data_IF_074764821250
#
_entry.id   IF_074764821250
#
_cell.length_a   1.000
_cell.length_b   1.000
_cell.length_c   1.000
_cell.angle_alpha   90.00
_cell.angle_beta   90.00
_cell.angle_gamma   90.00
#
_symmetry.space_group_name_H-M   'P 1'
#
loop_
_entity.id
_entity.type
_entity.pdbx_description
1 polymer ?
#
# COMPACT_ATOMS: atom_id res chain seq x y z
N UNK A 1 6.32 29.77 -20.85
CA UNK A 1 4.61 29.05 -20.75
C UNK A 1 4.14 28.73 -19.45
N UNK A 2 2.95 29.39 -18.89
CA UNK A 2 2.36 28.13 -17.92
C UNK A 2 2.02 26.75 -18.23
N UNK A 3 2.28 25.79 -17.52
CA UNK A 3 2.06 24.27 -17.47
C UNK A 3 0.87 24.61 -17.17
N UNK A 4 0.06 23.72 -18.19
CA UNK A 4 -1.61 23.90 -17.73
C UNK A 4 -1.92 22.52 -16.54
N UNK A 5 -2.04 22.63 -15.73
CA UNK A 5 -2.69 21.47 -14.48
C UNK A 5 -3.72 21.17 -14.46
N UNK A 6 -4.42 19.69 -14.39
CA UNK A 6 -5.25 19.53 -14.13
C UNK A 6 -5.68 19.06 -12.63
N UNK A 7 -4.90 18.22 -11.95
CA UNK A 7 -5.10 18.06 -10.54
C UNK A 7 -3.61 18.35 -10.17
N UNK A 8 -3.81 19.17 -8.54
CA UNK A 8 -2.74 19.40 -7.90
C UNK A 8 -3.54 18.53 -6.67
N UNK A 9 -2.11 17.79 -6.31
CA UNK A 9 -2.17 16.82 -5.38
C UNK A 9 -0.96 17.02 -4.32
N UNK A 10 -1.83 17.20 -2.81
CA UNK A 10 -0.84 17.59 -1.70
C UNK A 10 -1.26 16.65 -0.99
N UNK A 11 0.94 15.99 -0.46
CA UNK A 11 1.26 14.77 0.27
C UNK A 11 1.95 13.53 -0.52
N UNK A 12 3.05 13.75 -0.62
CA UNK A 12 3.91 12.67 -1.58
C UNK A 12 4.04 11.69 -1.00
N UNK A 13 2.90 10.99 0.03
CA UNK A 13 2.89 9.80 0.60
C UNK A 13 2.37 8.60 0.01
N UNK A 14 2.06 7.11 0.19
CA UNK A 14 1.84 6.33 -0.96
C UNK A 14 0.45 6.55 -1.46
N UNK A 15 -0.42 7.13 -0.75
CA UNK A 15 -1.27 7.81 -1.82
C UNK A 15 -1.17 8.53 -2.47
N UNK A 16 -0.67 9.89 -2.43
CA UNK A 16 -0.50 10.54 -3.16
C UNK A 16 0.46 10.35 -4.52
N UNK A 17 1.74 9.34 -4.31
CA UNK A 17 2.39 8.65 -5.41
C UNK A 17 1.39 7.63 -6.03
N UNK A 18 0.92 7.18 -6.02
CA UNK A 18 0.07 6.25 -7.00
C UNK A 18 -1.45 6.94 -7.08
N UNK A 19 -1.88 7.78 -6.53
CA UNK A 19 -2.73 8.87 -7.29
C UNK A 19 -2.32 9.66 -8.70
N UNK A 20 -0.84 10.33 -8.02
CA UNK A 20 -0.38 10.48 -9.37
C UNK A 20 0.18 10.16 -10.66
N UNK A 21 0.23 8.79 -10.22
CA UNK A 21 0.63 7.50 -11.44
C UNK A 21 -0.58 7.43 -11.94
N UNK A 22 -1.60 6.94 -11.26
CA UNK A 22 -2.90 7.30 -12.23
C UNK A 22 -3.40 7.98 -12.63
N UNK A 23 -3.36 8.80 -12.29
CA UNK A 23 -3.83 10.05 -13.50
C UNK A 23 -3.23 10.32 -14.27
N UNK A 24 -1.76 10.41 -14.35
CA UNK A 24 -1.09 10.57 -15.50
C UNK A 24 -1.44 9.54 -16.42
N UNK A 25 -1.37 8.67 -15.95
CA UNK A 25 -1.30 7.33 -16.75
C UNK A 25 -2.87 7.65 -17.69
N UNK A 26 -4.00 8.02 -16.84
CA UNK A 26 -5.05 8.68 -17.93
C UNK A 26 -5.09 9.93 -18.48
N UNK A 27 -3.98 10.54 -18.55
CA UNK A 27 -3.77 11.36 -20.23
C UNK A 27 -3.46 13.01 -18.95
N UNK A 28 -3.69 12.79 -17.31
CA UNK A 28 -4.06 14.02 -16.75
C UNK A 28 -2.68 14.91 -16.73
N UNK A 29 -2.49 15.87 -16.87
CA UNK A 29 -1.29 17.03 -16.02
C UNK A 29 -1.12 17.09 -14.62
N UNK A 30 -0.11 16.39 -13.78
CA UNK A 30 -0.42 16.42 -12.49
C UNK A 30 0.32 17.32 -11.96
N UNK A 31 0.35 17.59 -11.19
CA UNK A 31 1.47 18.43 -9.39
C UNK A 31 1.33 17.85 -8.60
N UNK A 32 2.51 17.46 -7.42
CA UNK A 32 2.40 16.89 -6.88
C UNK A 32 3.02 17.69 -6.11
N UNK A 33 2.82 18.11 -4.97
CA UNK A 33 3.13 18.90 -3.81
C UNK A 33 3.84 18.25 -2.73
N UNK A 34 4.66 18.22 -2.32
CA UNK A 34 5.42 17.50 -0.91
C UNK A 34 6.25 18.12 -0.21
N UNK A 35 6.82 17.89 1.40
CA UNK A 35 7.87 18.11 1.86
C UNK A 35 8.62 16.91 2.75
N UNK A 36 9.77 16.85 2.34
CA UNK A 36 10.61 16.39 2.98
C UNK A 36 10.72 16.14 4.74
N UNK A 37 10.46 14.96 5.00
CA UNK A 37 9.08 15.58 6.47
C UNK A 37 10.02 13.43 6.83
N UNK A 38 10.92 13.45 8.21
CA UNK A 38 11.19 12.28 8.54
C UNK A 38 9.75 11.68 9.23
N UNK A 39 9.36 12.19 9.69
CA UNK A 39 8.03 11.69 10.43
C UNK A 39 6.68 11.68 9.49
N UNK A 40 6.41 11.14 8.36
CA UNK A 40 5.77 10.51 7.77
C UNK A 40 4.65 9.40 7.90
N UNK A 41 3.60 9.23 7.90
CA UNK A 41 3.20 7.89 8.34
C UNK A 41 3.64 6.99 7.67
N UNK A 42 3.90 7.25 6.11
CA UNK A 42 4.20 6.10 4.99
C UNK A 42 5.42 6.16 5.34
N UNK A 43 6.41 6.59 5.85
CA UNK A 43 8.25 6.35 5.95
C UNK A 43 8.63 4.86 7.34
N UNK A 44 7.85 4.83 8.22
CA UNK A 44 7.44 4.27 9.06
C UNK A 44 6.51 3.03 8.99
N UNK A 45 5.25 3.06 7.53
CA UNK A 45 5.01 2.04 7.31
C UNK A 45 5.76 0.90 7.34
N UNK A 46 5.20 -0.79 7.60
CA UNK A 46 5.97 -2.14 7.52
C UNK A 46 5.75 -2.24 5.95
N UNK A 47 5.11 -1.40 5.18
CA UNK A 47 4.26 -1.61 4.13
C UNK A 47 3.79 -3.54 3.78
N UNK A 48 3.57 -4.27 4.77
CA UNK A 48 2.87 -5.29 4.38
C UNK A 48 1.22 -5.45 4.19
N UNK A 49 0.98 -6.02 3.05
CA UNK A 49 -0.52 -6.32 2.20
C UNK A 49 -0.94 -7.55 2.84
N UNK A 50 -2.29 -7.92 3.68
CA UNK A 50 -2.91 -9.38 3.50
C UNK A 50 -4.00 -9.23 3.23
N UNK A 51 -4.77 -10.33 2.74
CA UNK A 51 -6.15 -10.31 2.72
C UNK A 51 -7.08 -10.57 3.83
N UNK A 52 -5.94 -10.78 4.88
CA UNK A 52 -6.80 -11.56 6.21
C UNK A 52 -6.50 -10.63 7.45
N UNK A 53 -7.60 -10.49 7.95
CA UNK A 53 -7.69 -9.82 9.88
C UNK A 53 -6.97 -11.33 10.83
N UNK A 54 -6.34 -11.35 10.43
CA UNK A 54 -5.81 -12.47 11.06
C UNK A 54 -5.99 -13.22 12.73
N UNK A 55 -5.84 -11.97 13.34
CA UNK A 55 -6.68 -11.94 14.77
C UNK A 55 -8.31 -12.29 14.76
N UNK A 56 -9.38 -12.18 13.93
CA UNK A 56 -9.97 -12.49 14.02
C UNK A 56 -10.58 -13.14 12.99
N UNK A 57 -9.79 -14.28 11.96
CA UNK A 57 -10.30 -15.16 10.86
C UNK A 57 -10.97 -14.69 10.14
N UNK A 58 -11.16 -13.60 9.46
CA UNK A 58 -11.79 -12.85 8.55
C UNK A 58 -11.31 -12.09 7.20
N UNK A 59 -12.01 -11.91 6.14
CA UNK A 59 -11.20 -11.60 5.04
C UNK A 59 -11.52 -10.08 5.55
N UNK A 60 -10.46 -9.35 4.60
CA UNK A 60 -10.81 -8.01 4.53
C UNK A 60 -11.88 -7.70 3.53
N UNK A 61 -12.32 -6.48 3.62
CA UNK A 61 -13.73 -6.07 2.60
C UNK A 61 -13.21 -6.30 1.11
N UNK A 62 -13.97 -6.84 0.34
CA UNK A 62 -13.24 -6.45 -1.14
C UNK A 62 -11.37 -7.21 -1.79
N UNK A 63 -11.59 -8.03 -0.44
CA UNK A 63 -9.91 -8.60 -0.73
C UNK A 63 -9.27 -8.77 -2.42
N UNK A 64 -10.51 -9.76 -2.48
CA UNK A 64 -10.21 -10.27 -4.23
C UNK A 64 -9.59 -9.35 -5.30
N UNK A 65 -10.54 -7.94 -4.83
CA UNK A 65 -10.29 -7.03 -6.08
C UNK A 65 -9.35 -6.37 -5.55
N UNK A 66 -9.19 -6.20 -4.66
CA UNK A 66 -8.10 -5.17 -4.02
C UNK A 66 -6.49 -5.78 -4.67
N UNK A 67 -6.61 -7.25 -3.93
CA UNK A 67 -4.91 -7.97 -4.55
C UNK A 67 -4.95 -7.79 -5.83
N UNK A 68 -6.14 -7.94 -6.53
CA UNK A 68 -5.75 -8.10 -8.56
C UNK A 68 -5.19 -6.26 -8.81
N UNK A 69 -6.03 -5.72 -8.47
CA UNK A 69 -5.69 -4.21 -8.51
C UNK A 69 -4.63 -3.37 -8.07
N UNK A 70 -3.87 -4.41 -6.50
CA UNK A 70 -2.74 -3.64 -5.99
C UNK A 70 -1.79 -4.29 -6.83
N UNK A 71 -1.38 -6.08 -7.03
CA UNK A 71 -0.81 -6.27 -8.02
C UNK A 71 -0.29 -5.78 -9.32
N UNK A 72 -1.54 -5.44 -9.97
CA UNK A 72 -1.53 -4.57 -11.47
C UNK A 72 -0.66 -3.21 -11.61
N UNK A 73 -1.35 -2.51 -10.18
CA UNK A 73 -0.46 -1.27 -10.35
C UNK A 73 0.45 -1.02 -9.80
N UNK A 74 1.06 -1.73 -8.69
CA UNK A 74 2.41 -1.24 -8.35
C UNK A 74 3.37 -2.10 -9.15
N UNK A 75 3.08 -3.26 -10.44
CA UNK A 75 3.68 -3.50 -11.38
C UNK A 75 4.17 -2.86 -12.08
N UNK A 76 2.57 -2.22 -12.64
CA UNK A 76 2.85 -0.67 -13.40
C UNK A 76 3.86 0.41 -13.21
N UNK A 77 3.77 0.80 -12.05
CA UNK A 77 4.81 1.66 -11.55
C UNK A 77 6.36 1.32 -11.20
N UNK A 78 6.45 -0.07 -11.14
CA UNK A 78 7.77 -0.32 -11.05
C UNK A 78 8.25 -0.58 -12.82
N UNK A 79 7.18 -0.69 -13.54
CA UNK A 79 7.92 -0.54 -15.03
C UNK A 79 7.64 1.02 -15.51
N UNK A 80 7.14 2.05 -15.18
CA UNK A 80 7.37 3.28 -14.93
C UNK A 80 8.42 4.05 -14.74
N UNK A 81 8.59 3.58 -13.45
CA UNK A 81 10.16 4.42 -12.68
C UNK A 81 10.82 3.31 -12.99
N UNK A 82 11.48 2.00 -13.78
CA UNK A 82 12.62 1.04 -13.91
C UNK A 82 13.40 0.30 -12.55
N UNK A 83 11.80 0.84 -11.42
CA UNK A 83 12.91 0.01 -10.45
C UNK A 83 12.30 -1.02 -9.81
N UNK A 84 12.44 -1.46 -8.65
CA UNK A 84 11.69 -2.59 -8.34
C UNK A 84 11.66 -2.14 -6.67
N UNK A 85 10.47 -2.61 -5.87
CA UNK A 85 9.57 -2.41 -4.52
C UNK A 85 8.77 -3.12 -3.63
N UNK A 86 7.71 -3.65 -4.62
CA UNK A 86 7.04 -4.81 -4.29
C UNK A 86 7.02 -6.49 -4.67
N UNK A 87 7.60 -6.70 -3.41
CA UNK A 87 7.75 -8.28 -2.88
C UNK A 87 6.66 -8.85 -2.72
N UNK A 88 6.83 -10.13 -3.55
CA UNK A 88 5.26 -10.81 -3.02
C UNK A 88 6.43 -11.74 -2.05
N UNK A 89 5.90 -11.49 -0.36
CA UNK A 89 6.31 -12.56 0.65
C UNK A 89 5.33 -13.05 1.26
N UNK A 90 5.55 -14.75 1.34
CA UNK A 90 4.45 -14.87 2.82
C UNK A 90 4.63 -14.96 4.16
N UNK A 91 3.38 -14.49 4.20
CA UNK A 91 3.08 -14.44 5.85
C UNK A 91 2.82 -15.75 6.87
N UNK A 92 3.39 -15.68 7.69
CA UNK A 92 2.74 -16.89 8.28
C UNK A 92 2.20 -16.30 9.74
N UNK A 93 0.74 -16.94 9.87
CA UNK A 93 0.46 -17.12 11.59
C UNK A 93 0.95 -17.97 12.09
N UNK A 94 1.65 -18.16 13.30
CA UNK A 94 1.54 -18.81 14.55
C UNK A 94 0.62 -18.94 15.46
N UNK A 95 0.26 -20.18 15.36
CA UNK A 95 -0.98 -20.42 16.19
C UNK A 95 -0.30 -20.18 17.64
N UNK A 96 -1.54 -19.88 18.31
CA UNK A 96 -1.10 -19.51 19.94
C UNK A 96 -1.95 -20.87 21.03
N UNK A 97 -3.11 -21.53 20.10
CA UNK A 97 -3.43 -22.62 20.98
C UNK A 97 -4.46 -23.98 19.68
N UNK A 98 -4.66 -24.79 19.98
CA UNK A 98 -5.11 -25.84 19.14
C UNK A 98 -6.40 -25.19 18.92
N UNK A 99 -7.29 -24.56 19.22
CA UNK A 99 -8.70 -23.97 18.43
C UNK A 99 -8.06 -22.98 17.50
N UNK A 100 -7.48 -22.01 17.78
CA UNK A 100 -6.97 -21.20 16.25
C UNK A 100 -5.98 -22.21 15.25
N UNK A 101 -5.80 -23.11 15.21
CA UNK A 101 -5.22 -24.21 14.42
C UNK A 101 -6.37 -25.00 13.64
N UNK A 102 -7.52 -25.39 15.02
CA UNK A 102 -8.49 -26.00 13.99
C UNK A 102 -9.35 -24.99 13.01
N UNK A 103 -9.74 -23.56 13.93
CA UNK A 103 -10.13 -22.54 12.92
C UNK A 103 -9.28 -22.29 11.73
N UNK A 104 -8.24 -22.65 11.60
CA UNK A 104 -7.92 -22.32 10.37
C UNK A 104 -7.68 -23.28 9.35
N UNK A 105 -7.79 -24.86 10.03
CA UNK A 105 -8.43 -25.92 8.98
C UNK A 105 -9.35 -25.35 8.42
N UNK A 106 -10.64 -25.74 9.41
CA UNK A 106 -11.55 -25.26 8.72
C UNK A 106 -11.78 -23.89 7.28
N UNK A 107 -11.12 -23.25 7.75
CA UNK A 107 -10.96 -22.15 6.88
C UNK A 107 -10.37 -22.46 5.59
N UNK A 108 -9.63 -23.25 5.60
CA UNK A 108 -9.16 -23.71 4.36
C UNK A 108 -9.94 -24.24 2.95
N UNK A 109 -11.12 -24.87 4.09
CA UNK A 109 -11.77 -25.65 3.35
C UNK A 109 -12.95 -24.82 2.59
N UNK A 110 -12.88 -23.73 3.19
CA UNK A 110 -14.19 -22.54 2.72
C UNK A 110 -13.98 -22.09 1.48
N UNK A 111 -14.88 -21.61 0.26
CA UNK A 111 -14.30 -21.37 -0.82
C UNK A 111 -14.16 -19.58 -0.71
N UNK A 112 -14.38 -19.21 0.40
CA UNK A 112 -14.28 -17.49 0.58
C UNK A 112 -13.05 -17.50 0.82
N UNK A 113 -11.90 -18.42 1.45
CA UNK A 113 -10.60 -18.20 1.89
C UNK A 113 -9.60 -19.23 1.15
N UNK A 114 -10.31 -20.11 0.06
CA UNK A 114 -9.13 -20.87 -0.07
C UNK A 114 -8.00 -20.37 -0.87
N UNK A 115 -8.60 -19.25 -1.62
CA UNK A 115 -7.74 -18.36 -2.27
C UNK A 115 -6.22 -17.78 -1.70
N UNK A 116 -6.85 -17.88 -0.16
CA UNK A 116 -5.93 -16.66 0.46
C UNK A 116 -4.92 -17.47 1.63
N UNK A 117 -5.39 -19.02 2.06
CA UNK A 117 -4.51 -19.74 2.67
C UNK A 117 -4.44 -21.18 2.51
N UNK A 118 -3.33 -21.55 2.79
CA UNK A 118 -2.27 -22.79 2.66
C UNK A 118 -2.80 -23.94 3.39
N UNK A 119 -3.95 -25.13 3.38
CA UNK A 119 -4.37 -25.79 3.44
C UNK A 119 -3.24 -26.70 4.55
N UNK A 120 -1.73 -26.72 4.09
CA UNK A 120 -0.80 -27.15 5.16
C UNK A 120 -0.38 -26.48 6.36
N UNK A 121 -0.85 -26.94 7.23
CA UNK A 121 0.06 -26.73 8.78
C UNK A 121 1.47 -27.19 8.82
N UNK A 122 2.29 -26.34 8.91
CA UNK A 122 3.64 -26.57 8.96
C UNK A 122 4.02 -26.30 10.43
N UNK A 123 5.56 -26.54 10.85
CA UNK A 123 6.31 -26.69 11.67
C UNK A 123 6.90 -24.98 11.91
N UNK A 124 7.08 -24.60 13.00
CA UNK A 124 7.30 -23.22 12.81
C UNK A 124 8.95 -22.93 12.52
N UNK A 125 9.03 -21.90 11.39
CA UNK A 125 10.52 -21.52 10.78
C UNK A 125 11.73 -21.41 12.37
N UNK A 126 12.76 -21.84 11.70
CA UNK A 126 13.71 -21.38 12.49
C UNK A 126 14.33 -20.23 13.23
N UNK A 127 14.27 -20.34 14.62
CA UNK A 127 14.09 -19.03 15.47
C UNK A 127 13.42 -18.29 16.13
N UNK A 128 11.63 -19.39 15.36
CA UNK A 128 10.99 -19.01 16.01
C UNK A 128 10.26 -20.38 17.24
N UNK A 129 10.16 -19.56 18.33
CA UNK A 129 9.72 -20.58 19.62
C UNK A 129 8.00 -20.73 19.52
N UNK A 130 7.58 -21.57 19.94
CA UNK A 130 6.40 -21.66 20.04
C UNK A 130 5.45 -22.92 20.34
N UNK A 131 4.84 -23.33 20.64
CA UNK A 131 3.95 -24.80 20.77
C UNK A 131 3.07 -25.57 20.10
N UNK A 132 3.03 -24.47 18.95
CA UNK A 132 1.78 -25.01 18.04
C UNK A 132 2.47 -24.32 16.65
N UNK A 133 2.16 -25.39 15.53
CA UNK A 133 2.49 -24.73 14.38
C UNK A 133 2.45 -23.56 13.82
N UNK A 134 2.47 -23.43 12.71
CA UNK A 134 2.07 -22.12 11.69
C UNK A 134 1.28 -22.62 10.72
N UNK A 135 0.69 -21.57 9.89
CA UNK A 135 -0.57 -21.79 8.68
C UNK A 135 0.20 -20.49 8.10
N UNK A 136 0.37 -20.59 6.63
CA UNK A 136 0.93 -19.70 5.71
C UNK A 136 -0.48 -19.34 4.56
N UNK A 137 -0.21 -17.98 4.31
CA UNK A 137 -0.99 -17.05 3.24
C UNK A 137 -0.62 -16.96 2.23
N UNK A 138 -1.37 -17.06 1.44
CA UNK A 138 -1.17 -16.83 -0.01
C UNK A 138 -2.03 -15.31 -0.48
N UNK A 139 -1.20 -14.73 -1.60
CA UNK A 139 -1.20 -13.77 -2.43
C UNK A 139 -1.10 -12.24 -1.25
N UNK A 140 0.05 -12.40 -0.44
CA UNK A 140 0.34 -11.37 0.83
C UNK A 140 1.73 -10.87 0.13
N UNK A 141 2.28 -9.58 0.64
CA UNK A 141 3.59 -9.27 0.32
C UNK A 141 4.58 -7.99 0.85
N UNK A 142 4.91 -7.64 0.44
CA UNK A 142 5.62 -6.25 1.10
C UNK A 142 5.85 -5.18 0.36
N UNK A 143 5.40 -3.88 0.22
CA UNK A 143 5.76 -2.68 -0.41
C UNK A 143 6.96 -1.97 0.41
N UNK A 144 8.29 -1.87 -0.44
CA UNK A 144 9.25 -1.18 0.10
C UNK A 144 8.58 0.24 0.18
N UNK A 145 8.24 0.77 1.10
CA UNK A 145 7.43 2.17 0.63
C UNK A 145 8.40 3.69 0.66
N UNK A 146 9.57 3.36 1.43
CA UNK A 146 10.53 4.55 0.78
C UNK A 146 11.10 4.44 -0.74
N UNK A 147 11.73 3.15 -0.83
CA UNK A 147 11.96 3.03 -2.41
C UNK A 147 11.03 3.96 -3.36
N UNK A 148 9.62 2.78 -3.11
CA UNK A 148 8.78 3.40 -3.48
C UNK A 148 8.16 4.94 -3.63
N UNK A 149 8.24 5.28 -2.93
CA UNK A 149 7.50 7.02 -2.41
C UNK A 149 8.79 7.33 -3.81
N UNK A 150 10.60 7.35 -3.33
CA UNK A 150 11.20 7.80 -3.67
C UNK A 150 11.33 7.97 -5.44
N UNK A 151 11.43 6.59 -6.04
CA UNK A 151 11.17 5.97 -7.30
C UNK A 151 10.16 7.12 -8.61
N UNK A 152 8.48 7.03 -6.96
CA UNK A 152 7.87 7.94 -7.74
C UNK A 152 8.09 9.44 -7.77
N UNK A 153 9.04 9.58 -6.55
CA UNK A 153 9.28 11.54 -6.73
C UNK A 153 9.61 11.65 -7.73
N UNK A 154 11.13 10.96 -8.23
CA UNK A 154 11.97 11.01 -9.46
C UNK A 154 11.01 10.65 -10.41
N UNK A 155 10.50 10.13 -10.53
CA UNK A 155 10.20 10.42 -12.11
C UNK A 155 9.21 11.45 -12.00
N UNK A 156 8.45 11.92 -11.02
CA UNK A 156 7.45 12.95 -11.67
C UNK A 156 8.28 13.94 -11.50
N UNK A 157 9.70 14.45 -10.65
CA UNK A 157 10.61 15.46 -11.23
C UNK A 157 11.22 15.49 -12.30
N UNK A 158 11.54 13.79 -13.24
CA UNK A 158 11.85 14.44 -14.21
C UNK A 158 11.00 14.47 -15.41
N UNK A 159 9.52 14.70 -15.22
CA UNK A 159 8.26 15.04 -15.84
C UNK A 159 7.96 16.47 -15.64
N UNK A 160 8.98 17.15 -14.90
CA UNK A 160 8.28 18.73 -14.14
C UNK A 160 6.72 18.28 -13.10
N UNK A 161 6.57 17.19 -13.06
CA UNK A 161 5.20 16.96 -12.24
C UNK A 161 5.26 17.45 -10.69
N UNK A 162 6.42 17.93 -10.08
CA UNK A 162 7.13 17.99 -8.67
C UNK A 162 7.77 18.72 -7.79
N UNK A 163 6.78 19.14 -6.59
CA UNK A 163 7.32 20.34 -6.36
C UNK A 163 8.06 19.98 -4.87
N UNK A 164 8.90 20.62 -4.19
CA UNK A 164 9.02 20.22 -2.77
C UNK A 164 8.93 21.90 -2.50
N UNK A 165 7.58 21.88 -2.13
CA UNK A 165 7.02 22.90 -1.34
C UNK A 165 5.46 22.31 -0.54
N UNK A 166 5.43 23.36 0.71
CA UNK A 166 4.15 23.84 1.65
C UNK A 166 3.33 24.41 0.98
N UNK A 167 2.15 23.90 0.71
CA UNK A 167 1.22 24.14 0.50
C UNK A 167 0.30 24.83 1.57
N UNK A 168 0.10 26.10 1.43
CA UNK A 168 -0.56 26.84 2.18
C UNK A 168 -2.25 27.33 1.48
N UNK A 169 -3.24 26.64 2.64
CA UNK A 169 -4.62 26.58 2.69
C UNK A 169 -5.29 27.83 1.79
N UNK A 170 -4.37 28.42 2.49
CA UNK A 170 -5.24 29.64 2.21
C UNK A 170 -5.04 30.55 0.64
N UNK A 171 -3.65 29.55 0.22
CA UNK A 171 -3.20 29.80 -1.54
C UNK A 171 -4.11 28.86 -2.17
N UNK A 172 -4.60 28.03 -1.45
CA UNK A 172 -5.36 27.37 -2.67
C UNK A 172 -6.88 27.75 -3.15
N UNK A 173 -7.70 28.81 -2.41
CA UNK A 173 -8.53 29.63 -3.09
C UNK A 173 -8.55 30.29 -4.45
N UNK A 174 -7.41 30.40 -4.23
CA UNK A 174 -7.04 31.36 -6.00
C UNK A 174 -7.26 29.80 -6.96
N UNK A 175 -7.32 28.86 -7.35
CA UNK A 175 -7.09 27.38 -8.20
C UNK A 175 -8.61 27.07 -8.66
N UNK A 176 -8.39 27.06 -9.61
CA UNK A 176 -10.13 25.98 -10.17
C UNK A 176 -10.98 25.02 -9.41
N UNK A 177 -11.68 24.68 -9.55
CA UNK A 177 -12.58 23.85 -8.98
C UNK A 177 -11.90 22.55 -9.14
N UNK A 178 -10.47 21.89 -9.27
CA UNK A 178 -10.58 20.81 -9.81
C UNK A 178 -9.02 20.37 -8.96
N UNK A 179 -9.21 20.55 -7.44
CA UNK A 179 -7.96 20.34 -6.58
C UNK A 179 -8.28 19.07 -5.93
N UNK A 180 -7.76 17.84 -5.68
CA UNK A 180 -7.90 16.86 -5.31
C UNK A 180 -6.94 16.58 -4.11
N UNK A 181 -7.07 16.52 -2.78
CA UNK A 181 -6.07 16.74 -1.42
C UNK A 181 -5.96 15.07 -1.43
N UNK A 182 -4.95 14.50 -1.27
CA UNK A 182 -4.78 13.32 -0.67
C UNK A 182 -3.92 13.53 0.93
N UNK A 183 -4.88 14.33 1.58
CA UNK A 183 -4.01 14.27 2.67
C UNK A 183 -5.11 13.29 3.77
N UNK A 184 -4.05 12.33 4.18
CA UNK A 184 -4.35 11.56 5.35
C UNK A 184 -4.42 12.61 6.65
N UNK A 185 -5.82 12.88 7.33
CA UNK A 185 -5.69 13.91 8.21
C UNK A 185 -5.26 13.03 9.08
N UNK A 186 -4.35 13.49 10.18
CA UNK A 186 -4.15 13.20 11.77
C UNK A 186 -5.41 13.00 12.03
N UNK A 187 -5.32 12.09 12.41
CA UNK A 187 -6.10 11.96 13.80
C UNK A 187 -6.00 12.45 14.99
N UNK A 188 -6.81 13.63 15.70
CA UNK A 188 -6.21 13.35 16.97
C UNK A 188 -5.91 12.54 17.99
N UNK A 189 -4.89 12.30 18.31
CA UNK A 189 -4.89 11.43 19.68
C UNK A 189 -5.72 11.51 20.62
N UNK A 190 -6.37 10.62 20.83
CA UNK A 190 -7.05 10.39 21.76
C UNK A 190 -6.18 9.95 23.00
#
# INVERSE_FOLDING_TARGET
MSKHVDYIIVGGGISGCVLSYMLMKYGANVMLFDLPNENKSSSVAAGLWNPMVLKRMKKVWRADAMIDELNRIYSDIEKWTESQFFDPISIRRVFHNASEQNTWTEMCDSPGFKAFLEDKIEPLPNGIKGKFKSGKMKNTGRLQVVPFMNAVHDALKLADSFREKRVETRGIAQFSPSILFASIMKYPSY
#
